data_IF_607142154601
#
_entry.id   IF_607142154601
#
_cell.length_a   1.000
_cell.length_b   1.000
_cell.length_c   1.000
_cell.angle_alpha   90.00
_cell.angle_beta   90.00
_cell.angle_gamma   90.00
#
_symmetry.space_group_name_H-M   'P 1'
#
loop_
_entity.id
_entity.type
_entity.pdbx_description
1 polymer ?
#
# COMPACT_ATOMS: atom_id res chain seq x y z
N UNK A 1 6.01 -20.97 55.08
CA UNK A 1 6.45 -21.99 53.57
C UNK A 1 6.45 -20.54 52.53
N UNK A 2 7.02 -20.10 51.97
CA UNK A 2 6.46 -19.27 50.20
C UNK A 2 6.06 -19.74 49.08
N UNK A 3 5.14 -19.35 48.86
CA UNK A 3 4.70 -20.05 47.25
C UNK A 3 5.64 -19.92 46.17
N UNK A 4 6.13 -21.01 45.48
CA UNK A 4 6.98 -21.07 44.40
C UNK A 4 6.17 -20.20 43.60
N UNK A 5 6.42 -18.99 43.36
CA UNK A 5 5.91 -18.33 41.60
C UNK A 5 6.54 -19.16 40.83
N UNK A 6 5.99 -20.23 39.70
CA UNK A 6 6.15 -20.75 38.66
C UNK A 6 6.17 -20.00 37.29
N UNK A 7 7.07 -19.41 37.06
CA UNK A 7 7.85 -18.91 35.94
C UNK A 7 6.17 -18.41 34.91
N UNK A 8 5.31 -17.17 34.83
CA UNK A 8 4.45 -17.39 33.72
C UNK A 8 5.44 -17.78 32.29
N UNK A 9 6.45 -17.42 32.26
CA UNK A 9 6.89 -16.88 30.88
C UNK A 9 7.26 -18.24 30.33
N UNK A 10 7.65 -19.37 30.99
CA UNK A 10 8.15 -20.83 30.70
C UNK A 10 7.01 -21.35 30.42
N UNK A 11 5.70 -21.38 31.00
CA UNK A 11 4.49 -21.68 30.65
C UNK A 11 3.81 -21.59 29.36
N UNK A 12 4.16 -19.86 28.76
CA UNK A 12 3.50 -19.41 27.23
C UNK A 12 4.06 -19.77 26.55
N UNK A 13 5.59 -20.41 26.61
CA UNK A 13 6.12 -20.98 25.93
C UNK A 13 5.92 -22.33 25.38
N UNK A 14 5.98 -23.21 26.64
CA UNK A 14 5.22 -24.49 26.46
C UNK A 14 4.29 -24.59 25.83
N UNK A 15 2.83 -24.01 26.47
CA UNK A 15 1.86 -23.81 25.39
C UNK A 15 1.78 -23.50 23.94
N UNK A 16 2.92 -22.75 23.98
CA UNK A 16 2.60 -22.27 22.42
C UNK A 16 2.97 -23.41 21.40
N UNK A 17 3.52 -23.93 21.76
CA UNK A 17 5.15 -24.86 21.11
C UNK A 17 4.19 -26.87 20.95
N UNK A 18 3.16 -26.20 22.42
CA UNK A 18 2.04 -28.00 22.19
C UNK A 18 1.08 -27.49 21.03
N UNK A 19 0.88 -26.22 20.93
CA UNK A 19 -0.26 -25.70 20.53
C UNK A 19 0.00 -25.77 19.02
N UNK A 20 1.30 -25.70 18.48
CA UNK A 20 2.10 -25.51 17.37
C UNK A 20 2.51 -27.14 16.99
N UNK A 21 2.25 -28.32 17.76
CA UNK A 21 2.62 -29.86 17.30
C UNK A 21 1.13 -30.07 16.81
N UNK A 22 -0.03 -29.49 17.90
CA UNK A 22 -0.88 -30.20 17.84
C UNK A 22 -1.18 -29.65 16.67
N UNK A 23 -1.08 -28.05 16.33
CA UNK A 23 -1.66 -27.90 14.32
C UNK A 23 -0.38 -28.41 12.99
N UNK A 24 0.72 -28.84 13.75
CA UNK A 24 1.38 -29.64 12.58
C UNK A 24 1.48 -30.99 12.49
N UNK A 25 0.46 -31.21 13.00
CA UNK A 25 0.05 -33.33 13.41
C UNK A 25 -1.89 -33.20 12.84
N UNK A 26 -2.58 -32.14 12.67
CA UNK A 26 -3.73 -31.73 12.38
C UNK A 26 -4.32 -32.56 11.37
N UNK A 27 -4.90 -33.60 11.19
CA UNK A 27 -5.88 -34.02 9.98
C UNK A 27 -6.12 -33.10 8.90
N UNK A 28 -6.18 -33.17 7.70
CA UNK A 28 -6.49 -32.16 6.45
C UNK A 28 -8.32 -31.53 6.63
N UNK A 29 -8.77 -32.44 7.66
CA UNK A 29 -10.49 -32.03 7.57
C UNK A 29 -10.40 -31.32 9.20
N UNK A 30 -9.41 -31.86 9.86
CA UNK A 30 -9.50 -30.49 11.20
C UNK A 30 -8.59 -29.27 10.67
N UNK A 31 -7.93 -29.42 9.71
CA UNK A 31 -7.70 -28.31 9.22
C UNK A 31 -8.19 -26.87 8.43
N UNK A 32 -9.16 -27.94 7.62
CA UNK A 32 -10.33 -27.14 7.22
C UNK A 32 -11.14 -26.35 7.44
N UNK A 33 -11.55 -27.89 8.86
CA UNK A 33 -12.78 -26.67 9.91
C UNK A 33 -12.03 -25.89 10.45
N UNK A 34 -11.20 -25.72 11.04
CA UNK A 34 -10.27 -24.92 12.23
C UNK A 34 -9.87 -23.51 11.43
N UNK A 35 -9.54 -23.66 9.60
CA UNK A 35 -9.50 -22.19 9.27
C UNK A 35 -10.84 -21.75 8.55
N UNK A 36 -11.61 -22.82 8.18
CA UNK A 36 -13.26 -21.67 8.19
C UNK A 36 -13.92 -21.47 9.20
N UNK A 37 -13.42 -21.72 10.39
CA UNK A 37 -14.10 -21.03 11.61
C UNK A 37 -13.45 -20.17 11.89
N UNK A 38 -12.11 -19.86 11.68
CA UNK A 38 -11.25 -18.32 11.61
C UNK A 38 -11.47 -17.37 10.65
N UNK A 39 -11.59 -18.28 9.40
CA UNK A 39 -12.35 -17.35 8.38
C UNK A 39 -13.85 -16.84 8.67
N UNK A 40 -14.49 -17.34 9.17
CA UNK A 40 -16.04 -16.45 9.49
C UNK A 40 -15.69 -15.75 11.06
N UNK A 41 -15.10 -15.81 11.54
CA UNK A 41 -14.56 -15.33 12.99
C UNK A 41 -14.07 -14.17 12.36
N UNK A 42 -12.99 -13.97 11.52
CA UNK A 42 -12.58 -12.82 10.98
C UNK A 42 -13.49 -12.07 10.15
N UNK A 43 -14.09 -12.64 9.50
CA UNK A 43 -15.50 -11.77 8.57
C UNK A 43 -16.65 -10.82 9.43
N UNK A 44 -16.91 -12.05 10.67
CA UNK A 44 -17.68 -10.98 11.52
C UNK A 44 -16.99 -9.83 11.87
N UNK A 45 -15.63 -10.49 12.68
CA UNK A 45 -15.16 -9.04 13.40
C UNK A 45 -14.74 -7.66 12.47
N UNK A 46 -14.59 -8.27 10.97
CA UNK A 46 -14.65 -7.35 10.20
C UNK A 46 -15.87 -6.43 9.69
N UNK A 47 -16.99 -6.94 9.66
CA UNK A 47 -18.36 -6.73 10.12
C UNK A 47 -18.65 -5.86 10.64
N UNK A 48 -18.35 -5.65 11.86
CA UNK A 48 -18.31 -5.02 12.98
C UNK A 48 -17.72 -4.30 13.45
N UNK A 49 -16.70 -3.71 12.55
CA UNK A 49 -15.58 -2.69 12.31
C UNK A 49 -16.53 -1.14 12.34
N UNK A 50 -16.49 -0.42 13.10
CA UNK A 50 -16.21 0.96 13.01
C UNK A 50 -15.06 1.69 12.07
N UNK A 51 -15.87 3.07 11.36
CA UNK A 51 -14.96 3.46 10.19
C UNK A 51 -13.31 4.01 10.94
N UNK A 52 -13.02 4.26 11.70
CA UNK A 52 -11.91 3.81 12.72
C UNK A 52 -11.39 2.85 12.79
N UNK A 53 -11.94 2.47 13.21
CA UNK A 53 -10.88 0.92 13.12
C UNK A 53 -10.71 0.32 12.04
N UNK A 54 -11.62 0.48 10.81
CA UNK A 54 -11.31 0.21 9.61
C UNK A 54 -9.97 0.89 8.63
N UNK A 55 -9.80 2.48 9.64
CA UNK A 55 -9.32 2.96 8.61
C UNK A 55 -7.67 2.62 9.59
N UNK A 56 -7.33 2.31 10.68
CA UNK A 56 -6.49 1.90 11.62
C UNK A 56 -5.74 0.78 10.77
N UNK A 57 -6.60 -0.46 10.73
CA UNK A 57 -6.21 -1.36 10.26
C UNK A 57 -6.27 -1.37 8.70
N UNK A 58 -6.45 -0.44 7.66
CA UNK A 58 -5.95 -0.33 5.98
C UNK A 58 -4.55 0.29 6.44
N UNK A 59 -4.41 1.29 7.49
CA UNK A 59 -3.27 2.33 7.42
C UNK A 59 -2.24 1.31 7.69
N UNK A 60 -2.61 0.61 8.62
CA UNK A 60 -1.31 -0.84 8.93
C UNK A 60 -1.10 -1.46 7.89
N UNK A 61 -2.17 -1.84 7.29
CA UNK A 61 -2.06 -3.20 6.31
C UNK A 61 -0.90 -2.26 5.07
N UNK A 62 -1.34 -0.93 5.04
CA UNK A 62 -0.35 0.04 3.78
C UNK A 62 0.75 -0.08 4.08
N UNK A 63 0.96 0.54 5.90
CA UNK A 63 2.03 0.61 5.77
C UNK A 63 3.59 -0.92 5.81
N UNK A 64 2.86 -2.19 6.27
CA UNK A 64 3.39 -3.07 6.30
C UNK A 64 3.86 -3.34 4.79
N UNK A 65 2.63 -3.62 3.70
CA UNK A 65 2.82 -3.65 2.38
C UNK A 65 4.37 -2.90 2.03
N UNK A 66 4.46 -1.22 2.75
CA UNK A 66 4.99 -0.80 1.80
C UNK A 66 6.76 -0.66 2.50
N UNK A 67 6.64 -1.47 3.81
CA UNK A 67 7.86 -1.83 4.53
C UNK A 67 8.29 -3.45 3.95
N UNK A 68 7.45 -4.20 3.04
CA UNK A 68 7.67 -5.28 2.93
C UNK A 68 8.48 -5.04 1.26
N UNK A 69 7.36 -3.99 0.48
CA UNK A 69 8.43 -3.60 -0.73
C UNK A 69 9.43 -3.05 -0.79
N UNK A 70 9.83 -2.21 0.14
CA UNK A 70 11.04 -1.43 0.60
C UNK A 70 12.30 -2.39 0.95
N UNK A 71 12.27 -3.88 1.66
CA UNK A 71 13.10 -4.91 2.07
C UNK A 71 12.89 -5.72 0.63
N UNK A 72 12.30 -5.93 -0.20
CA UNK A 72 11.94 -6.80 -1.35
C UNK A 72 13.49 -6.97 -2.55
N UNK A 73 13.84 -8.15 -2.33
CA UNK A 73 15.17 -8.22 -3.30
C UNK A 73 14.15 -8.09 -4.86
N UNK A 74 15.64 -7.83 -5.80
CA UNK A 74 14.94 -7.49 -7.27
C UNK A 74 14.48 -8.82 -7.94
N UNK A 75 14.94 -9.92 -7.79
CA UNK A 75 13.92 -11.15 -7.93
C UNK A 75 12.88 -10.81 -7.70
N UNK A 76 12.20 -11.10 -6.52
CA UNK A 76 11.27 -10.71 -5.93
C UNK A 76 10.18 -9.86 -6.20
N UNK A 77 10.76 -8.44 -6.66
CA UNK A 77 10.39 -7.70 -7.54
C UNK A 77 10.18 -8.03 -8.70
N UNK A 78 10.88 -8.50 -9.22
CA UNK A 78 10.81 -9.30 -10.85
C UNK A 78 9.78 -9.97 -10.76
N UNK A 79 9.56 -11.31 -10.22
CA UNK A 79 8.87 -11.83 -10.07
C UNK A 79 7.10 -11.26 -10.15
N UNK A 80 6.82 -10.58 -9.06
CA UNK A 80 5.70 -9.84 -8.57
C UNK A 80 4.75 -8.88 -9.94
N UNK A 81 6.24 -8.54 -10.30
CA UNK A 81 5.94 -7.15 -11.64
C UNK A 81 5.38 -7.84 -12.75
N UNK A 82 6.14 -9.47 -13.25
CA UNK A 82 5.24 -10.34 -14.33
C UNK A 82 4.38 -10.51 -14.26
N UNK A 83 3.64 -10.75 -12.31
CA UNK A 83 2.40 -11.13 -12.45
C UNK A 83 1.54 -10.16 -12.19
N UNK A 84 1.89 -9.09 -11.91
CA UNK A 84 1.37 -7.99 -12.27
C UNK A 84 0.95 -7.67 -13.65
N UNK A 85 1.68 -7.74 -14.48
CA UNK A 85 1.31 -7.44 -15.75
C UNK A 85 0.65 -8.68 -16.85
N UNK A 86 0.98 -9.95 -16.20
CA UNK A 86 -0.06 -10.71 -16.90
C UNK A 86 -1.60 -10.88 -16.12
N UNK A 87 -1.81 -10.28 -15.11
CA UNK A 87 -2.90 -10.49 -15.12
C UNK A 87 -3.96 -9.11 -15.13
N UNK A 88 -3.25 -8.09 -15.54
CA UNK A 88 -3.65 -6.88 -15.91
C UNK A 88 -3.77 -7.31 -17.41
N UNK A 89 -2.95 -8.04 -18.36
CA UNK A 89 -3.27 -8.30 -19.46
C UNK A 89 -4.43 -9.36 -19.88
N UNK A 90 -4.80 -10.02 -18.79
CA UNK A 90 -5.92 -11.26 -18.84
C UNK A 90 -6.59 -10.54 -18.48
N UNK A 91 -7.11 -9.55 -17.83
CA UNK A 91 -8.48 -8.47 -17.39
C UNK A 91 -8.65 -7.78 -18.68
N UNK A 92 -7.79 -7.27 -19.27
CA UNK A 92 -7.55 -6.84 -20.46
C UNK A 92 -8.15 -7.12 -21.63
N UNK A 93 -7.88 -8.77 -21.64
CA UNK A 93 -8.13 -9.56 -22.69
C UNK A 93 -10.01 -10.14 -22.41
N UNK A 94 -10.12 -10.13 -21.68
CA UNK A 94 -12.00 -10.49 -20.87
C UNK A 94 -12.88 -9.41 -20.70
N UNK A 95 -12.38 -7.81 -20.85
CA UNK A 95 -13.32 -6.93 -20.63
C UNK A 95 -13.56 -6.00 -22.07
N UNK A 96 -13.84 -6.24 -22.95
CA UNK A 96 -13.65 -5.94 -24.08
C UNK A 96 -14.64 -4.61 -24.16
N UNK A 97 -15.59 -4.83 -23.20
CA UNK A 97 -16.51 -3.73 -23.33
C UNK A 97 -16.30 -2.34 -22.45
N UNK A 98 -15.03 -2.80 -21.83
CA UNK A 98 -14.65 -1.30 -21.09
C UNK A 98 -13.69 -1.06 -21.49
N UNK A 99 -13.04 -1.46 -22.60
CA UNK A 99 -12.14 -0.87 -23.76
C UNK A 99 -12.23 1.06 -23.94
N UNK A 100 -13.74 1.40 -24.46
CA UNK A 100 -13.95 2.57 -24.29
C UNK A 100 -13.61 3.49 -23.53
N UNK A 101 -14.17 3.01 -22.31
CA UNK A 101 -14.06 3.88 -21.05
C UNK A 101 -12.53 3.74 -20.72
N UNK A 102 -12.18 3.09 -20.79
CA UNK A 102 -10.34 2.64 -20.50
C UNK A 102 -9.67 4.13 -21.26
N UNK A 103 -9.88 4.02 -22.38
CA UNK A 103 -9.13 5.04 -23.23
C UNK A 103 -9.47 6.34 -23.23
N UNK A 104 -10.69 6.69 -22.94
CA UNK A 104 -11.68 8.01 -22.59
C UNK A 104 -10.63 8.36 -21.15
N UNK A 105 -10.71 7.20 -20.09
CA UNK A 105 -10.18 7.61 -18.85
C UNK A 105 -8.30 8.17 -18.93
N UNK A 106 -7.54 7.22 -19.96
CA UNK A 106 -6.13 7.59 -20.11
C UNK A 106 -5.67 8.71 -20.89
N UNK A 107 -6.97 9.08 -22.02
CA UNK A 107 -6.67 10.55 -22.60
C UNK A 107 -6.80 11.57 -21.99
N UNK A 108 -7.85 11.66 -21.03
CA UNK A 108 -7.83 12.47 -19.92
C UNK A 108 -7.09 12.95 -19.03
N UNK A 109 -5.92 11.73 -18.55
CA UNK A 109 -4.91 11.63 -17.31
C UNK A 109 -3.88 12.30 -18.14
N UNK A 110 -4.13 12.17 -19.47
CA UNK A 110 -2.88 12.24 -20.03
C UNK A 110 -2.77 14.08 -20.57
N UNK A 111 -4.11 14.51 -20.62
CA UNK A 111 -4.45 15.77 -20.82
C UNK A 111 -3.85 16.20 -19.56
N UNK A 112 -4.63 15.86 -18.09
CA UNK A 112 -4.45 16.46 -17.50
C UNK A 112 -2.67 16.65 -16.77
N UNK A 113 -2.25 15.30 -17.50
CA UNK A 113 -0.69 15.65 -16.78
C UNK A 113 0.26 16.80 -17.68
N UNK A 114 0.07 16.72 -19.18
CA UNK A 114 0.52 17.78 -19.68
C UNK A 114 0.02 18.95 -19.46
N UNK A 115 -1.18 19.37 -19.23
CA UNK A 115 -1.28 20.65 -18.60
C UNK A 115 -0.69 20.84 -17.26
N UNK A 116 -0.87 20.13 -16.39
CA UNK A 116 -0.19 20.05 -15.16
C UNK A 116 1.20 20.61 -15.09
N UNK A 117 2.22 19.72 -16.40
CA UNK A 117 3.74 20.27 -16.34
C UNK A 117 3.65 21.26 -17.58
N UNK A 118 2.72 21.68 -18.06
CA UNK A 118 2.86 23.17 -19.02
C UNK A 118 2.88 24.39 -17.77
N UNK A 119 1.34 24.13 -16.95
CA UNK A 119 1.27 25.15 -15.65
C UNK A 119 2.69 25.36 -15.14
N UNK A 120 3.09 24.01 -14.30
CA UNK A 120 4.67 23.93 -13.56
C UNK A 120 5.44 25.08 -14.24
N UNK A 121 5.97 24.79 -15.42
CA UNK A 121 6.73 25.00 -16.32
C UNK A 121 6.62 26.73 -16.31
N UNK A 122 5.35 26.93 -16.72
CA UNK A 122 4.98 28.48 -17.35
C UNK A 122 5.45 29.05 -15.85
N UNK A 123 5.13 28.84 -14.61
CA UNK A 123 5.50 29.79 -13.42
C UNK A 123 7.05 29.50 -12.90
N UNK A 124 7.87 28.60 -13.36
CA UNK A 124 9.00 29.07 -13.24
C UNK A 124 9.72 29.87 -14.15
N UNK A 125 9.26 29.64 -15.34
CA UNK A 125 9.72 31.08 -16.66
C UNK A 125 9.29 32.20 -16.21
N UNK A 126 8.07 32.77 -15.54
CA UNK A 126 7.95 34.13 -15.14
C UNK A 126 8.44 34.11 -13.95
N UNK A 127 8.74 33.17 -12.40
CA UNK A 127 9.35 33.74 -11.72
C UNK A 127 10.90 33.95 -12.48
N UNK A 128 11.69 33.50 -12.65
CA UNK A 128 12.89 34.09 -13.04
C UNK A 128 13.21 35.26 -13.98
N UNK A 129 11.96 35.60 -15.02
CA UNK A 129 12.38 36.39 -15.57
C UNK A 129 11.70 37.77 -14.76
N UNK A 130 11.05 37.59 -13.49
CA UNK A 130 10.97 38.83 -12.99
C UNK A 130 11.92 38.89 -11.70
N UNK A 131 12.86 38.08 -11.27
CA UNK A 131 13.95 38.12 -10.56
C UNK A 131 15.48 38.12 -11.35
N UNK A 132 15.02 38.86 -12.61
CA UNK A 132 16.17 39.26 -13.47
C UNK A 132 16.25 40.75 -13.98
N UNK A 133 15.25 41.47 -13.53
CA UNK A 133 13.98 42.84 -14.12
C UNK A 133 14.18 44.21 -13.32
N UNK A 134 14.73 43.90 -12.33
CA UNK A 134 15.63 45.15 -11.57
C UNK A 134 16.95 44.97 -10.62
N UNK A 135 17.89 45.02 -11.57
CA UNK A 135 19.17 47.04 -11.80
C UNK A 135 18.74 47.66 -11.84
N UNK A 136 18.35 48.26 -11.01
CA UNK A 136 17.98 49.75 -10.94
C UNK A 136 18.84 50.84 -11.95
N UNK A 137 17.95 51.01 -12.96
CA UNK A 137 18.19 52.40 -13.34
C UNK A 137 18.57 53.98 -12.81
N UNK A 138 18.87 53.70 -11.58
CA UNK A 138 19.23 55.34 -10.93
C UNK A 138 20.46 55.74 -10.85
N UNK A 139 21.02 56.17 -11.60
CA UNK A 139 22.04 57.61 -11.83
C UNK A 139 22.05 58.53 -12.60
N UNK A 140 21.10 59.60 -12.44
CA UNK A 140 21.60 61.30 -12.45
C UNK A 140 20.68 61.74 -12.06
N UNK A 141 21.11 63.04 -11.47
CA UNK A 141 20.79 64.28 -11.45
C UNK A 141 21.81 64.99 -12.06
N UNK A 142 21.69 66.28 -12.73
CA UNK A 142 22.23 67.36 -12.74
C UNK A 142 23.48 68.11 -11.81
N UNK A 143 24.39 68.53 -12.35
CA UNK A 143 25.14 69.70 -12.33
C UNK A 143 25.29 70.53 -13.96
#
# INVERSE_FOLDING_TARGET
>A
MLPKKRSRLGRHTAAAAAQKAIIANESSDKKAFRLSQSALRSVQSRAAENLQQRNARLAKMASYDAASRASEGLETRSKRMAIKAAAVAAQRASQKQQRATRLATNAAATAASTFSTHSHDSDQHSNVLHSSGTVDAAMLPAV
#
